data_IF_046827350147
#
_entry.id   IF_046827350147
#
_cell.length_a   1.000
_cell.length_b   1.000
_cell.length_c   1.000
_cell.angle_alpha   90.00
_cell.angle_beta   90.00
_cell.angle_gamma   90.00
#
_symmetry.space_group_name_H-M   'P 1'
#
loop_
_entity.id
_entity.type
_entity.pdbx_description
1 polymer ?
#
# COMPACT_ATOMS: atom_id res chain seq x y z
N UNK A 1 19.79 23.92 -5.76
CA UNK A 1 18.86 22.89 -5.92
C UNK A 1 19.03 21.88 -6.46
N UNK A 2 18.42 20.74 -6.96
CA UNK A 2 18.66 19.43 -6.79
C UNK A 2 18.77 19.42 -8.54
N UNK A 3 19.44 19.12 -8.94
CA UNK A 3 19.29 18.92 -10.94
C UNK A 3 19.05 17.21 -10.94
N UNK A 4 17.80 17.16 -12.12
CA UNK A 4 17.08 15.64 -12.25
C UNK A 4 17.31 15.28 -13.54
N UNK A 5 17.70 13.88 -13.94
CA UNK A 5 17.70 13.74 -15.24
C UNK A 5 16.74 12.44 -15.65
N UNK A 6 16.43 12.10 -16.50
CA UNK A 6 15.46 10.99 -16.86
C UNK A 6 15.99 10.24 -18.15
N UNK A 7 16.78 9.47 -18.52
CA UNK A 7 17.33 8.91 -19.29
C UNK A 7 18.29 9.63 -20.02
N UNK A 8 18.95 10.28 -19.47
CA UNK A 8 20.28 11.31 -19.86
C UNK A 8 19.52 12.56 -20.16
N UNK A 9 18.72 13.21 -20.09
CA UNK A 9 17.97 13.96 -20.21
C UNK A 9 17.62 14.55 -19.42
N UNK A 10 18.07 16.27 -19.03
CA UNK A 10 17.37 17.02 -17.94
C UNK A 10 16.04 17.46 -17.83
N UNK A 11 15.68 17.18 -16.98
CA UNK A 11 14.04 17.73 -16.13
C UNK A 11 13.85 19.02 -15.27
N UNK A 12 12.92 19.88 -15.57
CA UNK A 12 12.42 20.51 -14.74
C UNK A 12 12.30 20.17 -13.10
N UNK A 13 13.47 20.92 -12.27
CA UNK A 13 13.06 20.55 -10.82
C UNK A 13 12.24 21.36 -9.82
N UNK A 14 11.25 22.03 -10.88
CA UNK A 14 10.08 22.93 -10.23
C UNK A 14 8.78 21.95 -9.62
N UNK A 15 8.98 21.56 -8.25
CA UNK A 15 7.82 21.10 -7.54
C UNK A 15 6.68 21.69 -8.06
N UNK A 16 5.41 20.73 -8.36
CA UNK A 16 3.90 20.65 -9.22
C UNK A 16 3.29 20.33 -7.58
N UNK A 17 3.67 20.12 -6.56
CA UNK A 17 2.91 18.88 -5.34
C UNK A 17 3.63 18.53 -4.63
N UNK A 18 2.85 17.68 -3.80
CA UNK A 18 3.25 16.80 -2.52
C UNK A 18 3.15 15.21 -2.10
N UNK A 19 3.39 14.98 -1.95
CA UNK A 19 3.16 13.44 -1.42
C UNK A 19 3.30 12.74 0.04
N UNK A 20 1.88 12.66 0.67
CA UNK A 20 1.68 12.13 1.66
C UNK A 20 2.23 13.27 3.19
N UNK A 21 3.31 13.90 2.71
CA UNK A 21 3.42 15.38 3.78
C UNK A 21 4.06 16.45 2.53
N UNK A 22 4.05 17.67 3.20
CA UNK A 22 4.45 18.56 2.26
C UNK A 22 6.07 19.11 2.01
N UNK A 23 6.94 18.26 2.84
CA UNK A 23 8.39 18.14 2.74
C UNK A 23 8.56 17.18 2.16
N UNK A 24 7.61 15.65 1.44
CA UNK A 24 7.83 15.36 -0.02
C UNK A 24 7.52 16.13 -1.31
N UNK A 25 7.59 16.87 -1.59
CA UNK A 25 7.89 17.16 -2.57
C UNK A 25 7.90 16.37 -4.02
N UNK A 26 7.05 16.79 -4.92
CA UNK A 26 6.61 16.12 -6.00
C UNK A 26 6.91 16.84 -7.79
N UNK A 27 7.97 16.14 -8.15
CA UNK A 27 8.45 16.74 -9.86
C UNK A 27 8.03 16.06 -10.79
N UNK A 28 7.20 16.69 -11.68
CA UNK A 28 6.75 15.83 -13.17
C UNK A 28 7.32 15.56 -13.93
N UNK A 29 7.59 14.51 -14.12
CA UNK A 29 8.29 13.25 -14.98
C UNK A 29 7.63 13.24 -16.40
N UNK A 30 8.37 13.06 -17.49
CA UNK A 30 7.88 13.11 -18.78
C UNK A 30 6.99 11.77 -19.14
N UNK A 31 6.10 11.37 -20.17
CA UNK A 31 5.78 10.10 -20.58
C UNK A 31 7.32 8.84 -20.66
N UNK A 32 7.07 8.30 -20.14
CA UNK A 32 8.12 7.42 -19.94
C UNK A 32 7.82 5.91 -21.32
N UNK A 33 8.90 5.69 -21.84
CA UNK A 33 8.47 4.28 -22.80
C UNK A 33 9.00 3.25 -22.47
N UNK A 34 7.93 2.05 -22.60
CA UNK A 34 8.80 0.90 -21.57
C UNK A 34 10.08 0.55 -22.21
N UNK A 35 10.83 0.11 -21.07
CA UNK A 35 11.95 -0.30 -21.21
C UNK A 35 12.82 0.20 -19.67
N UNK A 36 14.09 0.15 -19.54
CA UNK A 36 14.94 0.47 -18.54
C UNK A 36 14.61 2.01 -17.79
N UNK A 37 14.76 1.97 -17.25
CA UNK A 37 14.06 3.76 -16.82
C UNK A 37 15.57 4.66 -15.48
N UNK A 38 16.48 5.40 -16.31
CA UNK A 38 17.83 5.64 -15.43
C UNK A 38 17.29 7.35 -15.10
N UNK A 39 16.72 7.47 -13.72
CA UNK A 39 16.38 8.69 -13.20
C UNK A 39 18.31 9.10 -12.56
N UNK A 40 18.74 10.21 -12.82
CA UNK A 40 19.97 10.50 -11.88
C UNK A 40 19.91 11.80 -11.35
N UNK A 41 19.91 11.91 -9.63
CA UNK A 41 19.56 13.33 -9.42
C UNK A 41 21.27 13.90 -8.42
N UNK A 42 21.29 15.05 -8.80
CA UNK A 42 22.33 15.47 -8.65
C UNK A 42 22.05 16.66 -7.11
N UNK A 43 22.60 16.75 -6.08
CA UNK A 43 22.10 17.49 -4.97
C UNK A 43 23.55 17.87 -4.56
N UNK A 44 23.58 19.31 -4.06
CA UNK A 44 24.81 20.21 -3.65
C UNK A 44 25.17 19.27 -2.31
N UNK A 45 26.06 18.63 -1.76
CA UNK A 45 26.47 18.03 -0.50
C UNK A 45 26.85 19.23 0.65
N UNK A 46 26.29 19.21 1.55
CA UNK A 46 26.73 19.71 2.97
C UNK A 46 26.16 19.46 4.27
N UNK A 47 27.09 19.97 5.14
CA UNK A 47 26.95 18.87 6.70
C UNK A 47 24.99 19.17 6.92
N UNK A 48 24.02 19.87 6.18
CA UNK A 48 22.47 20.22 6.35
C UNK A 48 22.13 19.22 5.18
N UNK A 49 22.79 18.06 4.30
CA UNK A 49 21.98 18.04 3.02
C UNK A 49 21.82 16.38 3.85
N UNK A 50 20.34 16.31 3.70
CA UNK A 50 19.69 15.04 3.72
C UNK A 50 19.45 14.16 2.59
N UNK A 51 20.22 13.12 2.67
CA UNK A 51 19.71 12.11 1.45
C UNK A 51 18.92 10.79 1.75
N UNK A 52 17.31 11.41 1.53
CA UNK A 52 16.29 10.85 1.71
C UNK A 52 16.22 10.00 0.41
N UNK A 53 15.04 8.78 0.70
CA UNK A 53 14.49 7.89 -0.64
C UNK A 53 13.55 8.62 -1.27
N UNK A 54 14.47 8.45 -3.09
CA UNK A 54 12.94 8.83 -3.83
C UNK A 54 12.27 7.95 -4.50
N UNK A 55 10.79 8.05 -4.29
CA UNK A 55 9.72 7.64 -4.78
C UNK A 55 9.34 8.13 -6.12
N UNK A 56 9.00 6.76 -7.07
CA UNK A 56 8.32 7.05 -8.06
C UNK A 56 6.64 7.16 -8.12
N UNK A 57 6.39 7.70 -8.57
CA UNK A 57 4.76 7.80 -8.55
C UNK A 57 4.13 7.69 -9.74
N UNK A 58 3.15 6.88 -9.97
CA UNK A 58 2.30 7.24 -11.00
C UNK A 58 0.73 6.11 -10.75
N UNK A 59 0.32 5.86 -11.67
CA UNK A 59 -1.01 5.11 -12.13
C UNK A 59 -0.72 3.66 -12.71
N UNK A 60 0.52 2.92 -11.60
CA UNK A 60 1.02 1.65 -12.33
C UNK A 60 0.53 0.56 -10.87
N UNK A 61 0.91 -0.38 -11.50
CA UNK A 61 1.27 -1.77 -10.39
C UNK A 61 2.66 -2.16 -10.34
N UNK A 62 3.41 -2.78 -9.57
CA UNK A 62 4.25 -3.01 -9.49
C UNK A 62 4.57 -4.67 -9.01
N UNK A 63 5.73 -5.43 -9.75
CA UNK A 63 5.77 -6.69 -9.55
C UNK A 63 7.45 -6.73 -8.84
N UNK A 64 7.57 -7.08 -7.78
CA UNK A 64 8.64 -7.53 -6.91
C UNK A 64 8.95 -9.04 -6.94
N UNK A 65 10.63 -9.27 -7.55
CA UNK A 65 11.36 -10.30 -7.62
C UNK A 65 12.21 -10.33 -6.81
N UNK A 66 12.18 -10.71 -5.59
CA UNK A 66 14.05 -10.67 -4.75
C UNK A 66 14.32 -9.37 -4.55
N UNK A 67 15.38 -8.64 -5.29
CA UNK A 67 15.93 -7.41 -5.33
C UNK A 67 15.13 -7.20 -6.88
N UNK A 68 14.69 -7.00 -7.35
CA UNK A 68 14.44 -6.40 -8.90
C UNK A 68 12.66 -6.36 -8.77
N UNK A 69 12.40 -4.84 -9.42
CA UNK A 69 11.37 -4.03 -9.59
C UNK A 69 10.49 -4.22 -10.88
N UNK A 70 9.72 -4.15 -11.15
CA UNK A 70 9.19 -4.08 -12.18
C UNK A 70 7.96 -3.25 -12.55
N UNK A 71 8.09 -2.20 -13.13
CA UNK A 71 6.68 -1.22 -13.40
C UNK A 71 5.43 -2.30 -14.65
N UNK A 72 4.29 -2.27 -13.84
CA UNK A 72 3.50 -3.47 -14.69
C UNK A 72 1.86 -2.24 -15.03
N UNK A 73 1.10 -2.51 -15.76
CA UNK A 73 -0.09 -1.98 -16.00
C UNK A 73 -1.03 -2.51 -14.45
N UNK A 74 -1.42 -1.38 -13.67
CA UNK A 74 -1.98 -1.32 -12.19
C UNK A 74 -3.15 -2.73 -12.62
N UNK A 75 -2.99 -3.33 -11.62
CA UNK A 75 -4.51 -4.36 -11.58
C UNK A 75 -5.55 -3.84 -11.30
N UNK A 76 -6.83 -3.87 -12.35
CA UNK A 76 -7.86 -3.54 -12.40
C UNK A 76 -9.26 -4.00 -11.35
N UNK A 77 -8.57 -4.95 -10.95
CA UNK A 77 -9.51 -6.04 -10.17
C UNK A 77 -8.23 -6.30 -9.10
N UNK A 78 -9.08 -6.63 -7.63
CA UNK A 78 -8.07 -7.43 -6.77
C UNK A 78 -9.00 -8.72 -6.12
N UNK A 79 -8.81 -10.07 -6.17
CA UNK A 79 -8.82 -10.82 -5.44
C UNK A 79 -8.99 -11.04 -3.49
N UNK A 80 -9.72 -11.54 -3.35
CA UNK A 80 -9.36 -11.65 -1.84
C UNK A 80 -7.69 -12.75 -1.30
N UNK A 81 -6.92 -12.10 -0.83
CA UNK A 81 -5.83 -12.60 -0.78
C UNK A 81 -4.84 -11.64 -0.90
N UNK A 82 -2.98 -11.80 -0.88
CA UNK A 82 -2.36 -10.53 -0.33
C UNK A 82 -2.44 -9.73 -1.41
N UNK A 83 -2.89 -7.82 -1.68
CA UNK A 83 -2.52 -7.16 -2.40
C UNK A 83 -1.32 -6.54 -3.12
N UNK A 84 -0.33 -7.36 -1.99
CA UNK A 84 1.39 -7.09 -2.15
C UNK A 84 1.80 -8.31 -3.63
N UNK A 85 1.07 -9.56 -3.41
CA UNK A 85 1.17 -10.42 -4.65
C UNK A 85 0.77 -10.06 -5.75
N UNK A 86 -1.08 -9.23 -5.91
CA UNK A 86 -1.20 -9.03 -7.12
C UNK A 86 -0.81 -7.38 -7.30
N UNK A 87 0.01 -7.43 -7.13
CA UNK A 87 0.95 -6.03 -8.10
C UNK A 87 0.68 -4.57 -7.24
N UNK A 88 0.08 -4.83 -5.91
CA UNK A 88 0.09 -3.10 -5.29
C UNK A 88 1.39 -3.70 -3.84
N UNK A 89 2.49 -3.76 -4.41
CA UNK A 89 3.77 -4.32 -3.23
C UNK A 89 3.94 -2.98 -2.05
N UNK A 90 3.81 -1.75 -2.64
CA UNK A 90 3.85 -0.12 -2.19
C UNK A 90 3.01 0.14 -2.15
N UNK A 91 1.28 0.12 -2.23
CA UNK A 91 0.24 0.97 -1.97
C UNK A 91 0.07 0.98 -0.79
N UNK A 92 -0.27 1.95 -0.41
CA UNK A 92 -0.43 2.87 1.19
C UNK A 92 -2.16 3.33 1.22
N UNK A 93 -2.95 3.47 0.17
CA UNK A 93 -4.15 3.78 0.37
C UNK A 93 -5.40 2.98 0.71
N UNK A 94 -6.05 3.50 1.11
CA UNK A 94 -7.43 2.44 1.16
C UNK A 94 -7.84 1.33 0.59
N UNK A 95 -8.28 0.15 0.45
CA UNK A 95 -8.70 -0.75 -0.68
C UNK A 95 -10.29 -1.39 -0.33
N UNK A 96 -10.82 -1.01 -1.07
CA UNK A 96 -12.68 -1.17 -0.65
C UNK A 96 -12.81 -2.45 -1.92
N UNK A 97 -12.76 -3.39 -0.87
CA UNK A 97 -13.39 -4.94 -1.33
C UNK A 97 -15.15 -4.59 -1.40
N UNK A 98 -15.94 -4.58 -2.98
CA UNK A 98 -16.94 -4.48 -3.21
C UNK A 98 -17.42 -5.73 -3.21
N UNK A 99 -18.32 -6.73 -2.54
CA UNK A 99 -19.19 -7.98 -2.45
C UNK A 99 -20.84 -8.03 -2.38
N UNK A 100 -21.46 -8.81 -2.34
CA UNK A 100 -22.65 -8.90 -2.49
C UNK A 100 -23.02 -10.39 -1.83
N UNK A 101 -24.21 -9.82 -0.55
CA UNK A 101 -24.39 -11.62 -0.19
C UNK A 101 -26.15 -11.65 -0.45
N UNK A 102 -26.44 -12.90 -0.59
CA UNK A 102 -27.91 -13.09 -0.47
C UNK A 102 -28.15 -13.53 0.75
N UNK A 103 -29.09 -13.14 1.01
CA UNK A 103 -30.07 -13.01 2.62
C UNK A 103 -30.79 -13.85 2.18
N UNK A 104 -31.23 -15.28 2.57
CA UNK A 104 -32.06 -16.34 2.03
C UNK A 104 -33.50 -16.27 2.39
N UNK A 105 -33.50 -15.55 3.58
CA UNK A 105 -35.36 -15.52 4.57
C UNK A 105 -35.11 -14.13 5.84
N UNK A 106 -34.09 -13.29 5.82
CA UNK A 106 -34.28 -12.40 6.80
C UNK A 106 -33.77 -12.73 8.04
N UNK A 107 -32.51 -12.46 8.73
CA UNK A 107 -31.91 -12.63 9.93
C UNK A 107 -31.22 -11.36 9.88
N UNK A 108 -30.44 -11.52 11.48
CA UNK A 108 -29.42 -10.67 12.06
C UNK A 108 -28.58 -11.57 11.29
N UNK A 109 -27.55 -10.75 10.89
CA UNK A 109 -26.24 -10.91 10.54
C UNK A 109 -24.96 -10.71 11.28
N UNK A 110 -23.83 -11.16 11.17
CA UNK A 110 -22.43 -10.85 11.66
C UNK A 110 -21.22 -11.15 10.49
N UNK A 111 -20.67 -10.35 10.59
CA UNK A 111 -19.95 -10.06 9.53
C UNK A 111 -18.25 -10.67 10.13
N UNK A 112 -17.77 -11.65 9.79
CA UNK A 112 -15.98 -12.05 10.26
C UNK A 112 -15.59 -11.71 9.26
N UNK A 113 -14.10 -11.04 9.56
CA UNK A 113 -12.92 -11.06 9.16
C UNK A 113 -11.96 -11.85 10.14
N UNK A 114 -11.81 -13.25 9.20
CA UNK A 114 -10.84 -13.91 9.54
C UNK A 114 -9.21 -13.65 9.72
N UNK A 115 -9.13 -13.09 8.69
CA UNK A 115 -7.68 -12.22 8.53
C UNK A 115 -7.80 -11.42 7.45
N UNK A 116 -7.07 -9.98 7.90
CA UNK A 116 -7.10 -9.09 7.30
C UNK A 116 -5.53 -7.80 7.51
N UNK A 117 -5.12 -7.48 6.67
CA UNK A 117 -3.49 -6.31 7.03
C UNK A 117 -3.86 -5.46 6.80
N UNK A 118 -4.14 -4.33 7.63
CA UNK A 118 -3.79 -3.16 7.57
C UNK A 118 -4.86 -2.58 9.01
N UNK A 119 -4.38 -0.85 9.23
CA UNK A 119 -5.16 -0.45 10.25
C UNK A 119 -6.16 -0.70 11.29
N UNK A 120 -7.38 -0.96 9.94
CA UNK A 120 -8.81 -1.31 10.88
C UNK A 120 -9.41 -1.52 9.21
N UNK A 121 -10.47 -2.09 9.79
CA UNK A 121 -11.61 -2.48 8.71
C UNK A 121 -13.29 -1.47 8.60
N UNK A 122 -13.36 -0.95 7.80
CA UNK A 122 -14.96 -0.49 8.05
C UNK A 122 -15.90 -1.33 7.34
N UNK A 123 -16.66 -1.67 7.46
CA UNK A 123 -17.60 -2.32 6.83
C UNK A 123 -18.92 -1.68 6.03
N UNK A 124 -19.47 -1.77 5.42
CA UNK A 124 -21.52 -0.59 5.10
C UNK A 124 -21.80 -2.09 4.42
N UNK A 125 -23.53 -1.60 4.67
CA UNK A 125 -24.22 -2.59 3.94
C UNK A 125 -25.45 -1.59 3.39
N UNK A 126 -25.58 -1.62 2.31
CA UNK A 126 -26.43 -1.24 1.33
C UNK A 126 -25.92 0.28 1.12
N UNK A 127 -24.45 0.73 1.37
CA UNK A 127 -24.17 2.39 1.79
C UNK A 127 -24.03 2.83 2.89
N UNK A 128 -24.72 1.93 3.73
CA UNK A 128 -24.67 2.67 5.28
C UNK A 128 -23.84 1.78 6.01
N UNK A 129 -23.26 2.70 7.01
CA UNK A 129 -22.50 2.17 8.13
C UNK A 129 -23.02 1.26 9.22
N UNK A 130 -22.27 -0.12 9.01
CA UNK A 130 -22.63 -0.99 9.62
C UNK A 130 -21.70 -1.12 11.29
N UNK A 131 -20.17 -0.82 10.63
CA UNK A 131 -19.39 -1.08 12.10
C UNK A 131 -17.45 -0.50 11.67
N UNK A 132 -17.09 -0.95 12.75
CA UNK A 132 -15.61 -1.17 12.43
C UNK A 132 -15.20 -2.12 13.07
N UNK A 133 -14.15 -2.94 12.46
CA UNK A 133 -13.40 -4.16 12.79
C UNK A 133 -11.64 -3.69 13.13
N UNK A 134 -11.46 -2.99 14.44
CA UNK A 134 -10.20 -2.82 14.82
C UNK A 134 -9.64 -3.57 15.32
N UNK A 135 -10.18 -4.60 16.77
CA UNK A 135 -9.56 -5.32 17.30
C UNK A 135 -10.41 -6.93 17.44
N UNK A 136 -9.53 -7.52 17.23
CA UNK A 136 -10.49 -8.85 17.53
C UNK A 136 -11.69 -9.18 18.49
N UNK A 137 -12.46 -9.98 18.34
CA UNK A 137 -12.97 -10.79 16.96
C UNK A 137 -12.52 -10.90 15.49
N UNK A 138 -12.65 -9.49 15.52
CA UNK A 138 -12.64 -8.48 13.97
C UNK A 138 -13.66 -8.72 13.82
N UNK A 139 -15.12 -8.96 14.44
CA UNK A 139 -16.59 -9.47 14.02
C UNK A 139 -17.43 -7.75 14.09
N UNK A 140 -18.42 -7.50 12.87
CA UNK A 140 -19.29 -6.56 13.00
C UNK A 140 -20.63 -7.12 12.55
N UNK A 141 -21.29 -6.65 13.51
CA UNK A 141 -23.05 -6.98 13.48
C UNK A 141 -23.53 -6.05 12.48
N UNK A 142 -23.96 -6.84 11.48
CA UNK A 142 -24.76 -6.27 9.99
C UNK A 142 -25.94 -5.92 10.04
N UNK A 143 -27.04 -5.75 11.48
CA UNK A 143 -28.67 -6.55 11.88
C UNK A 143 -28.83 -6.72 11.35
N UNK A 144 -29.81 -6.09 11.52
CA UNK A 144 -31.47 -7.42 10.25
C UNK A 144 -31.18 -7.17 8.97
N UNK A 145 -30.94 -8.17 7.85
CA UNK A 145 -30.63 -7.98 6.87
C UNK A 145 -32.11 -8.89 6.08
N UNK A 146 -32.66 -8.04 5.45
CA UNK A 146 -33.79 -8.29 4.56
C UNK A 146 -33.87 -9.39 3.83
N UNK A 147 -34.75 -10.24 3.05
CA UNK A 147 -34.53 -11.00 1.80
C UNK A 147 -34.46 -10.95 1.22
N UNK A 148 -33.08 -11.00 0.28
CA UNK A 148 -32.47 -10.54 -0.79
C UNK A 148 -30.57 -10.42 -1.02
N UNK A 149 -30.49 -9.52 -1.97
CA UNK A 149 -28.88 -9.08 -2.76
C UNK A 149 -28.70 -7.96 -1.98
N UNK A 150 -27.70 -7.95 -1.11
CA UNK A 150 -27.24 -6.90 -0.46
C UNK A 150 -26.05 -6.93 -0.62
N UNK A 151 -25.47 -5.63 -1.00
CA UNK A 151 -24.02 -4.86 -1.33
C UNK A 151 -23.44 -4.53 -0.28
N UNK A 152 -21.85 -5.57 -0.01
CA UNK A 152 -21.29 -5.24 1.31
C UNK A 152 -20.28 -4.64 1.02
N UNK A 153 -19.62 -3.37 1.05
CA UNK A 153 -18.39 -2.92 1.50
C UNK A 153 -17.54 -2.91 2.40
N UNK A 154 -16.33 -3.52 2.25
CA UNK A 154 -15.45 -3.23 3.21
C UNK A 154 -14.38 -2.61 3.27
N UNK A 155 -13.71 -1.54 3.21
CA UNK A 155 -12.79 -0.73 3.38
C UNK A 155 -11.74 -1.07 4.35
N UNK A 156 -10.57 -1.59 4.16
CA UNK A 156 -9.57 -1.94 4.94
C UNK A 156 -8.24 -0.83 4.42
N UNK A 157 -8.49 -0.12 5.90
CA UNK A 157 -7.40 1.20 5.83
C UNK A 157 -5.89 0.47 5.62
N UNK A 158 -5.39 1.23 4.59
CA UNK A 158 -3.60 0.56 4.23
C UNK A 158 -3.01 1.23 5.65
N UNK A 159 -2.09 0.59 5.49
CA UNK A 159 -0.63 1.28 6.21
C UNK A 159 0.31 1.93 5.43
N UNK A 160 1.51 2.35 6.19
CA UNK A 160 2.80 3.23 4.88
C UNK A 160 3.82 2.12 5.02
N UNK A 161 3.85 0.99 6.02
CA UNK A 161 5.11 -0.08 6.31
C UNK A 161 5.82 -0.40 4.57
N UNK A 162 5.20 -0.73 3.57
CA UNK A 162 5.70 -1.12 2.75
C UNK A 162 6.40 0.20 1.91
N UNK A 163 5.88 1.33 1.99
CA UNK A 163 6.14 2.63 1.23
C UNK A 163 7.61 3.02 1.96
N UNK A 164 7.32 3.64 3.26
CA UNK A 164 7.92 4.13 4.26
C UNK A 164 8.66 3.64 5.44
N UNK A 165 8.68 1.73 5.34
CA UNK A 165 9.00 1.37 6.66
C UNK A 165 10.22 0.93 6.12
N UNK A 166 10.90 -0.41 6.77
CA UNK A 166 12.52 -0.66 6.08
C UNK A 166 12.04 -2.05 5.61
N UNK A 167 11.64 -1.58 4.61
CA UNK A 167 11.76 -3.11 3.42
C UNK A 167 12.76 -3.60 3.26
N UNK A 168 14.16 -3.54 3.59
CA UNK A 168 15.35 -3.96 3.18
C UNK A 168 16.04 -4.67 5.20
N UNK A 169 14.69 -4.23 6.03
CA UNK A 169 15.37 -4.80 7.12
C UNK A 169 14.96 -6.65 7.35
N UNK A 170 16.38 -7.52 7.53
CA UNK A 170 16.55 -9.23 7.22
C UNK A 170 15.95 -9.03 8.74
N UNK A 171 15.74 -8.58 10.06
CA UNK A 171 15.06 -8.51 11.44
C UNK A 171 13.37 -9.08 11.66
N UNK A 172 12.87 -9.93 11.44
CA UNK A 172 11.30 -9.80 11.20
C UNK A 172 10.93 -8.63 12.46
N UNK A 173 11.79 -8.55 14.06
CA UNK A 173 11.04 -7.87 15.16
C UNK A 173 12.17 -6.72 15.34
N UNK A 174 12.67 -5.76 14.66
CA UNK A 174 13.18 -5.14 14.77
C UNK A 174 12.94 -3.84 15.78
N UNK A 175 13.25 -3.87 17.08
CA UNK A 175 12.49 -3.37 18.38
C UNK A 175 12.64 -1.47 17.94
N UNK A 176 13.57 -1.11 16.99
CA UNK A 176 13.59 0.52 16.87
C UNK A 176 13.27 0.85 15.57
N UNK A 177 12.16 1.02 15.03
CA UNK A 177 11.77 1.89 13.83
C UNK A 177 12.25 3.19 13.92
N UNK A 178 13.41 3.74 13.87
CA UNK A 178 13.62 4.95 13.52
C UNK A 178 14.56 4.87 11.96
N UNK A 179 14.57 6.14 11.32
CA UNK A 179 15.51 6.59 10.30
C UNK A 179 16.49 5.57 9.86
N UNK A 180 17.34 5.45 10.93
CA UNK A 180 18.24 4.71 10.77
C UNK A 180 18.50 3.25 10.57
N UNK A 181 17.30 2.42 11.07
CA UNK A 181 16.91 0.98 10.99
C UNK A 181 17.38 0.83 9.52
N UNK A 182 16.59 1.58 8.65
CA UNK A 182 16.92 1.10 7.22
C UNK A 182 18.21 1.43 6.08
N UNK A 183 18.83 2.06 6.85
CA UNK A 183 19.82 3.04 5.94
C UNK A 183 20.83 2.20 6.46
N UNK A 184 21.03 1.13 6.77
CA UNK A 184 22.70 0.62 6.76
C UNK A 184 22.93 -0.55 5.99
N UNK A 185 22.64 0.01 4.69
CA UNK A 185 23.40 -1.30 3.37
C UNK A 185 24.39 -1.74 3.98
N UNK A 186 24.80 -2.69 3.81
CA UNK A 186 25.84 -3.62 4.34
C UNK A 186 25.93 -4.22 5.51
N UNK A 187 24.93 -3.95 6.73
CA UNK A 187 24.91 -4.41 8.18
C UNK A 187 24.19 -5.66 7.55
N UNK A 188 24.88 -6.34 8.78
CA UNK A 188 23.90 -7.73 8.71
C UNK A 188 22.84 -7.59 8.93
N UNK A 189 21.84 -6.91 8.99
CA UNK A 189 20.27 -6.43 9.43
C UNK A 189 19.79 -6.32 7.77
N UNK A 190 20.88 -5.57 6.53
CA UNK A 190 20.15 -5.30 5.42
C UNK A 190 19.87 -6.26 4.77
N UNK A 191 19.07 -6.97 3.67
CA UNK A 191 18.48 -8.26 2.64
C UNK A 191 18.29 -6.68 1.64
N UNK A 192 19.09 -7.21 0.09
CA UNK A 192 18.74 -6.73 -0.94
C UNK A 192 17.52 -6.95 -1.43
N UNK A 193 17.10 -8.18 -0.52
CA UNK A 193 15.65 -8.83 -0.94
C UNK A 193 14.65 -7.89 -0.54
N UNK A 194 13.58 -7.58 -1.20
CA UNK A 194 12.36 -6.84 -0.35
C UNK A 194 11.85 -7.74 0.92
N UNK A 195 11.68 -7.09 2.00
CA UNK A 195 10.91 -7.63 3.18
C UNK A 195 9.47 -6.58 3.46
N UNK A 196 8.50 -7.43 2.55
CA UNK A 196 7.16 -6.61 2.53
C UNK A 196 6.25 -7.88 3.22
N UNK A 197 5.53 -6.88 3.88
CA UNK A 197 4.16 -7.02 4.97
C UNK A 197 2.95 -7.15 3.89
N UNK A 198 2.52 -8.36 4.25
CA UNK A 198 0.97 -8.18 3.81
C UNK A 198 -0.28 -7.56 3.54
N UNK A 199 -0.70 -6.99 2.71
CA UNK A 199 -1.48 -6.12 2.95
C UNK A 199 -3.16 -6.29 2.32
N UNK A 200 -4.32 -6.05 2.92
CA UNK A 200 -5.86 -6.25 2.20
C UNK A 200 -6.39 -7.26 3.10
N UNK A 201 -7.54 -7.66 2.36
CA UNK A 201 -8.23 -9.12 3.31
C UNK A 201 -7.65 -9.89 2.44
N UNK A 202 -7.30 -10.78 3.58
CA UNK A 202 -6.50 -11.58 3.05
C UNK A 202 -7.17 -13.45 3.12
N UNK A 203 -8.17 -12.94 3.43
CA UNK A 203 -9.15 -14.59 3.07
C UNK A 203 -10.63 -13.58 2.77
N UNK A 204 -11.34 -14.88 2.20
CA UNK A 204 -12.94 -14.09 1.87
C UNK A 204 -13.49 -14.01 3.48
N UNK A 205 -14.60 -12.73 3.77
CA UNK A 205 -15.22 -12.39 4.97
C UNK A 205 -15.65 -13.95 5.42
N UNK A 206 -16.50 -14.31 6.11
CA UNK A 206 -18.01 -14.91 6.44
C UNK A 206 -18.85 -14.19 7.20
N UNK A 207 -19.80 -14.35 6.86
CA UNK A 207 -21.24 -14.12 7.16
C UNK A 207 -22.42 -15.13 8.15
N UNK A 208 -22.55 -15.62 9.19
CA UNK A 208 -23.20 -15.82 9.79
C UNK A 208 -24.47 -15.47 11.13
#
# INVERSE_FOLDING_TARGET
QAKIWVNGRQISNQPDGWYVDECIQTVPVPALQPGEVVIEIEIPFSLRSCTEWCYFLGDFGVKVRGKFITVIPRPETLAFGDAVSQGLPFYTGNIIYHTAYNEPAGAERTLQLSQYAGALAKVRVDGKEAGIAALAPYCVSLGFMEKGTHRIDITVFGTRGNAFGPVHNNVADYPYLGPNAWRTHHSPLWSDIYQLHPTGLLNAPEIY
#
